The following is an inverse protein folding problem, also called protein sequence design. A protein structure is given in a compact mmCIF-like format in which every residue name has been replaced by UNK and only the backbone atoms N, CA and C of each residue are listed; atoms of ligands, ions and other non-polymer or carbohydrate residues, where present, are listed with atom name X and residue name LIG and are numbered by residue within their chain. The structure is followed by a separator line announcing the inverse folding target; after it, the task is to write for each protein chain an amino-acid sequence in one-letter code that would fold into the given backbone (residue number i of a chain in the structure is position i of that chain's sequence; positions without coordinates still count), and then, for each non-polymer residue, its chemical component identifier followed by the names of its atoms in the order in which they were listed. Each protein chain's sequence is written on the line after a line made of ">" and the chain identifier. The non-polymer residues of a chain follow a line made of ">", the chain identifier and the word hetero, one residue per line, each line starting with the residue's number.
data_IF_904888818657
#
_entry.id   IF_904888818657
#
_cell.length_a   1.000
_cell.length_b   1.000
_cell.length_c   1.000
_cell.angle_alpha   90.00
_cell.angle_beta   90.00
_cell.angle_gamma   90.00
#
_symmetry.space_group_name_H-M   'P 1'
#
loop_
_entity.id
_entity.type
_entity.pdbx_description
1 polymer ?
#
# COMPACT_ATOMS: atom_id res chain seq x y z
N UNK A 1 -59.42 0.84 41.52
CA UNK A 1 -58.58 0.49 40.23
C UNK A 1 -57.62 1.49 39.55
N UNK A 2 -56.95 1.81 40.92
CA UNK A 2 -55.66 3.33 40.28
C UNK A 2 -54.59 3.19 40.71
N UNK A 3 -54.30 2.29 41.51
CA UNK A 3 -52.50 2.36 42.37
C UNK A 3 -51.71 1.10 41.20
N UNK A 4 -52.21 0.17 40.49
CA UNK A 4 -51.57 -0.47 39.29
C UNK A 4 -51.37 -0.14 38.61
N UNK A 5 -52.24 1.15 37.92
CA UNK A 5 -51.64 1.59 36.50
C UNK A 5 -50.25 3.09 36.85
N UNK A 6 -50.56 3.82 37.97
CA UNK A 6 -49.12 4.46 38.38
C UNK A 6 -47.98 3.84 38.39
N UNK A 7 -47.91 2.22 38.91
CA UNK A 7 -46.73 1.78 38.80
C UNK A 7 -46.03 1.08 37.46
N UNK A 8 -47.37 1.10 36.53
CA UNK A 8 -46.96 0.54 35.07
C UNK A 8 -46.38 1.86 34.76
N UNK A 9 -47.06 2.87 34.71
CA UNK A 9 -46.47 5.02 34.54
C UNK A 9 -44.87 4.67 34.66
N UNK A 10 -44.68 4.22 35.73
CA UNK A 10 -43.17 4.60 36.44
C UNK A 10 -42.09 3.96 35.63
N UNK A 11 -42.60 2.41 35.90
CA UNK A 11 -41.35 2.02 35.01
C UNK A 11 -41.35 2.25 33.69
N UNK A 12 -41.95 2.00 32.53
CA UNK A 12 -41.93 2.70 31.14
C UNK A 12 -41.11 3.90 31.24
N UNK A 13 -41.42 5.07 32.10
CA UNK A 13 -40.68 5.74 32.19
C UNK A 13 -38.89 6.03 31.99
N UNK A 14 -38.71 5.26 33.39
CA UNK A 14 -37.44 4.73 33.47
C UNK A 14 -37.34 3.91 32.71
N UNK A 15 -37.67 2.93 32.24
CA UNK A 15 -36.94 1.94 30.85
C UNK A 15 -36.81 3.10 29.79
N UNK A 16 -37.67 3.65 29.43
CA UNK A 16 -37.62 5.29 28.25
C UNK A 16 -35.99 5.65 28.74
N UNK A 17 -35.97 6.31 29.78
CA UNK A 17 -34.54 6.64 30.21
C UNK A 17 -33.41 6.28 30.11
N UNK A 18 -33.85 5.23 30.69
CA UNK A 18 -32.71 4.07 30.82
C UNK A 18 -32.10 3.41 28.70
N UNK A 19 -33.28 3.85 27.94
CA UNK A 19 -32.78 3.27 26.36
C UNK A 19 -32.34 4.96 25.66
N UNK A 20 -32.92 5.64 26.20
CA UNK A 20 -32.00 7.25 25.94
C UNK A 20 -30.76 7.13 26.13
N UNK A 21 -30.51 6.95 27.64
CA UNK A 21 -28.86 6.89 28.12
C UNK A 21 -28.09 5.46 27.31
N UNK A 22 -28.39 4.97 26.84
CA UNK A 22 -28.17 3.52 25.86
C UNK A 22 -27.81 4.25 24.89
N UNK A 23 -28.41 4.62 24.33
CA UNK A 23 -29.02 5.38 23.03
C UNK A 23 -27.25 6.36 22.83
N UNK A 24 -27.27 7.30 23.74
CA UNK A 24 -26.58 8.67 23.63
C UNK A 24 -25.18 8.06 24.47
N UNK A 25 -24.96 6.81 24.84
CA UNK A 25 -23.41 6.14 25.01
C UNK A 25 -23.27 5.51 23.84
N UNK A 26 -23.89 5.14 23.33
CA UNK A 26 -23.55 4.45 21.98
C UNK A 26 -23.20 5.10 21.21
N UNK A 27 -23.54 6.95 20.82
CA UNK A 27 -23.20 7.28 19.73
C UNK A 27 -21.55 8.05 20.25
N UNK A 28 -21.04 7.81 21.52
CA UNK A 28 -19.76 8.30 21.69
C UNK A 28 -18.28 7.15 21.69
N UNK A 29 -18.96 6.22 20.85
CA UNK A 29 -17.63 5.20 20.57
C UNK A 29 -17.24 5.51 18.88
N UNK A 30 -15.68 5.81 19.03
CA UNK A 30 -15.39 6.30 17.70
C UNK A 30 -15.59 5.31 16.53
N UNK A 31 -15.96 5.99 15.52
CA UNK A 31 -16.08 4.32 14.43
C UNK A 31 -14.76 3.83 14.75
N UNK A 32 -14.53 2.57 14.82
CA UNK A 32 -13.70 1.35 13.90
C UNK A 32 -12.73 1.72 13.21
N UNK A 33 -12.92 2.69 12.57
CA UNK A 33 -12.19 3.20 10.95
C UNK A 33 -12.47 4.55 10.90
N UNK A 34 -11.38 5.30 11.73
CA UNK A 34 -10.81 6.73 11.31
C UNK A 34 -9.32 6.45 10.64
N UNK A 35 -9.78 6.32 9.17
CA UNK A 35 -8.39 6.88 8.62
C UNK A 35 -7.93 7.94 8.96
N UNK A 36 -7.04 8.07 9.48
CA UNK A 36 -6.50 9.24 9.74
C UNK A 36 -6.26 10.25 8.72
N UNK A 37 -6.74 11.41 9.05
CA UNK A 37 -6.54 12.29 7.87
C UNK A 37 -5.53 12.19 7.13
N UNK A 38 -5.30 11.78 5.77
CA UNK A 38 -3.92 11.65 5.19
C UNK A 38 -3.59 13.26 5.00
N UNK A 39 -2.53 13.57 5.60
CA UNK A 39 -2.03 15.41 5.46
C UNK A 39 -2.04 14.84 4.20
N UNK A 40 -2.35 16.46 3.34
CA UNK A 40 -2.02 16.63 1.97
C UNK A 40 -0.54 16.35 1.70
N UNK A 41 0.19 15.88 0.88
CA UNK A 41 1.62 15.72 -0.12
C UNK A 41 2.07 16.82 0.02
N UNK A 42 2.78 17.74 0.58
CA UNK A 42 3.28 18.92 0.54
C UNK A 42 4.56 18.33 -1.29
N UNK A 43 3.66 18.40 -2.60
CA UNK A 43 4.73 18.27 -3.17
C UNK A 43 6.06 19.07 -3.52
N UNK A 44 5.68 20.44 -3.26
CA UNK A 44 6.93 21.41 -3.19
C UNK A 44 8.49 20.93 -2.13
N UNK A 45 8.00 20.65 -1.31
CA UNK A 45 8.86 20.33 -0.08
C UNK A 45 9.34 18.58 -0.69
N UNK A 46 8.52 17.87 -1.48
CA UNK A 46 9.19 16.61 -1.75
C UNK A 46 10.01 17.49 -3.36
N UNK A 47 9.28 17.61 -4.15
CA UNK A 47 10.79 18.43 -5.24
C UNK A 47 11.95 18.85 -4.42
N UNK A 48 11.86 19.96 -3.45
CA UNK A 48 12.70 20.55 -2.70
C UNK A 48 13.77 19.72 -2.14
N UNK A 49 13.28 18.50 -1.72
CA UNK A 49 14.29 17.79 -1.33
C UNK A 49 14.87 16.92 -2.07
N UNK A 50 14.26 16.42 -3.28
CA UNK A 50 15.05 16.12 -4.67
C UNK A 50 16.31 16.79 -5.31
N UNK A 51 17.56 15.83 -5.47
CA UNK A 51 18.67 15.94 -6.10
C UNK A 51 17.82 16.41 -7.29
N UNK A 52 18.68 17.41 -8.16
CA UNK A 52 19.07 17.22 -9.53
C UNK A 52 19.19 15.75 -10.68
N UNK A 53 19.78 15.21 -10.06
CA UNK A 53 19.79 13.51 -10.67
C UNK A 53 18.85 13.05 -10.53
N UNK A 54 17.63 12.99 -9.18
CA UNK A 54 16.55 12.73 -8.56
C UNK A 54 15.73 12.66 -9.25
N UNK A 55 15.61 14.40 -9.35
CA UNK A 55 14.20 14.69 -10.46
C UNK A 55 14.29 14.25 -12.00
N UNK A 56 15.85 14.43 -12.39
CA UNK A 56 15.69 13.38 -13.99
C UNK A 56 15.72 12.02 -13.63
N UNK A 57 16.09 11.69 -12.91
CA UNK A 57 15.44 9.93 -13.33
C UNK A 57 13.82 9.71 -13.11
N UNK A 58 13.29 10.68 -12.36
CA UNK A 58 11.32 10.79 -12.59
C UNK A 58 11.19 10.91 -13.68
N UNK A 59 11.80 11.28 -14.75
CA UNK A 59 11.30 11.83 -16.31
C UNK A 59 11.42 10.43 -16.67
N UNK A 60 12.58 9.27 -16.70
CA UNK A 60 12.58 7.97 -17.23
C UNK A 60 11.20 7.11 -16.68
N UNK A 61 10.40 6.45 -17.75
CA UNK A 61 10.00 5.40 -17.70
C UNK A 61 10.99 4.31 -18.59
N UNK A 62 11.51 2.80 -18.10
CA UNK A 62 11.96 2.25 -18.72
C UNK A 62 11.19 0.72 -19.02
N UNK A 63 11.37 -0.05 -20.07
CA UNK A 63 11.10 -1.74 -20.01
C UNK A 63 12.58 -2.37 -19.03
N UNK A 64 12.49 -3.41 -18.99
CA UNK A 64 13.33 -4.29 -18.36
C UNK A 64 13.01 -5.87 -18.33
N UNK A 65 13.95 -6.85 -18.81
CA UNK A 65 13.47 -8.24 -18.89
C UNK A 65 13.65 -9.02 -18.03
N UNK A 66 12.36 -10.13 -17.47
CA UNK A 66 12.34 -11.06 -16.40
C UNK A 66 11.49 -10.45 -15.53
N UNK A 67 10.80 -11.35 -14.37
CA UNK A 67 9.92 -11.43 -13.37
C UNK A 67 10.83 -11.41 -12.17
N UNK A 68 11.74 -11.18 -11.97
CA UNK A 68 12.71 -11.24 -11.19
C UNK A 68 13.26 -9.68 -10.94
N UNK A 69 12.71 -9.21 -9.99
CA UNK A 69 13.58 -7.87 -9.46
C UNK A 69 14.41 -8.03 -8.35
N UNK A 70 15.71 -9.57 -8.25
CA UNK A 70 16.09 -8.89 -7.01
C UNK A 70 16.93 -8.00 -6.57
N UNK A 71 17.37 -7.46 -5.45
CA UNK A 71 17.94 -6.34 -5.36
C UNK A 71 19.62 -6.31 -5.98
N UNK A 72 20.00 -7.26 -6.62
CA UNK A 72 21.24 -6.97 -7.29
C UNK A 72 20.75 -7.04 -8.69
N UNK A 73 19.73 -6.84 -9.51
CA UNK A 73 19.37 -6.52 -10.60
C UNK A 73 19.51 -5.74 -11.22
N UNK A 74 19.84 -5.34 -12.36
CA UNK A 74 20.04 -4.23 -13.14
C UNK A 74 18.45 -2.98 -13.17
N UNK A 75 17.48 -3.65 -13.49
CA UNK A 75 16.44 -2.54 -12.70
C UNK A 75 16.64 -2.37 -11.34
N UNK A 76 16.51 -3.48 -10.33
CA UNK A 76 16.94 -2.67 -8.73
C UNK A 76 17.96 -1.64 -9.13
N UNK A 77 19.27 -1.26 -9.73
CA UNK A 77 20.00 -0.58 -10.09
C UNK A 77 19.31 1.06 -10.01
N UNK A 78 18.87 0.71 -11.82
CA UNK A 78 17.90 1.65 -12.25
C UNK A 78 16.46 2.17 -11.14
N UNK A 79 16.14 1.35 -10.68
CA UNK A 79 15.59 1.93 -9.12
C UNK A 79 16.03 3.03 -8.08
N UNK A 80 16.98 2.30 -7.69
CA UNK A 80 17.05 2.43 -6.84
C UNK A 80 18.78 3.92 -6.27
N UNK A 81 19.07 3.52 -7.51
CA UNK A 81 20.10 3.95 -7.52
C UNK A 81 20.35 5.70 -8.42
N UNK A 82 19.65 5.15 -9.44
CA UNK A 82 19.13 6.14 -10.97
C UNK A 82 17.64 6.67 -10.39
N UNK A 83 16.68 6.28 -9.46
CA UNK A 83 15.73 6.78 -9.20
C UNK A 83 14.65 7.26 -10.50
N UNK A 84 14.90 6.10 -11.30
CA UNK A 84 13.60 6.30 -12.33
C UNK A 84 12.43 7.04 -11.86
N UNK A 85 11.16 7.05 -12.97
CA UNK A 85 10.14 7.63 -12.19
C UNK A 85 8.80 6.21 -12.74
N UNK A 86 9.54 5.24 -13.83
CA UNK A 86 8.59 4.16 -14.07
C UNK A 86 9.47 3.14 -14.45
N UNK A 87 8.28 2.61 -14.53
CA UNK A 87 8.23 0.90 -15.37
C UNK A 87 7.27 0.65 -16.48
N UNK A 88 7.84 -0.32 -17.53
CA UNK A 88 6.67 -0.68 -18.05
C UNK A 88 7.04 -2.38 -17.90
N UNK A 89 5.94 -3.21 -17.76
CA UNK A 89 6.03 -4.65 -17.63
C UNK A 89 5.44 -4.51 -19.06
N UNK A 90 5.96 -5.74 -19.55
CA UNK A 90 5.40 -6.52 -21.07
C UNK A 90 5.32 -7.80 -20.81
N UNK A 91 5.09 -8.85 -21.56
CA UNK A 91 5.12 -10.08 -22.16
C UNK A 91 5.97 -10.96 -23.11
N UNK A 92 6.73 -9.68 -23.86
CA UNK A 92 7.28 -9.89 -25.07
C UNK A 92 9.15 -9.86 -24.21
N UNK A 93 9.15 -9.02 -22.90
CA UNK A 93 9.89 -9.27 -21.94
C UNK A 93 9.60 -10.17 -20.50
N UNK A 94 9.47 -11.10 -21.00
CA UNK A 94 9.12 -11.97 -20.37
C UNK A 94 8.77 -11.23 -18.50
N UNK A 95 8.45 -10.55 -18.51
CA UNK A 95 7.72 -9.65 -17.08
C UNK A 95 6.58 -10.65 -16.23
N UNK A 96 5.90 -11.12 -17.33
CA UNK A 96 4.45 -12.30 -16.86
C UNK A 96 4.06 -13.46 -18.07
N UNK A 97 3.44 -14.39 -17.74
CA UNK A 97 2.98 -14.96 -18.55
C UNK A 97 2.05 -15.95 -18.54
N UNK A 98 0.95 -16.04 -19.77
CA UNK A 98 0.02 -17.02 -19.03
C UNK A 98 0.15 -18.16 -19.27
N UNK A 99 1.64 -18.80 -19.70
CA UNK A 99 1.68 -20.64 -19.31
C UNK A 99 3.08 -20.38 -18.36
N UNK A 100 3.00 -21.58 -18.18
CA UNK A 100 4.19 -22.04 -17.19
C UNK A 100 4.82 -22.92 -17.88
N UNK A 101 6.52 -22.64 -17.14
CA UNK A 101 7.24 -23.55 -18.34
C UNK A 101 6.80 -25.05 -18.89
N UNK A 102 6.45 -25.50 -17.54
CA UNK A 102 5.98 -27.14 -18.23
C UNK A 102 4.38 -26.99 -19.13
N UNK A 103 3.88 -25.99 -19.32
CA UNK A 103 2.86 -25.56 -20.20
C UNK A 103 1.50 -25.66 -19.22
N UNK A 104 1.71 -25.57 -18.75
CA UNK A 104 0.42 -25.76 -17.83
C UNK A 104 0.30 -24.19 -17.51
N UNK A 105 -1.68 -23.50 -17.35
CA UNK A 105 -1.84 -22.26 -17.38
C UNK A 105 -1.14 -21.33 -15.96
N UNK A 106 -0.51 -20.15 -16.16
CA UNK A 106 -0.20 -19.56 -15.20
C UNK A 106 -1.42 -18.92 -14.66
N UNK A 107 -1.19 -18.21 -13.70
CA UNK A 107 -1.84 -17.07 -12.68
C UNK A 107 -1.68 -16.10 -13.17
N UNK A 108 -1.52 -15.17 -13.90
CA UNK A 108 -1.08 -14.40 -14.48
C UNK A 108 -1.19 -12.92 -13.64
N UNK A 109 -2.69 -12.57 -13.45
CA UNK A 109 -3.13 -11.95 -12.20
C UNK A 109 -1.81 -11.87 -11.01
N UNK A 110 -1.59 -13.09 -10.47
CA UNK A 110 -0.94 -13.01 -9.31
C UNK A 110 0.51 -12.99 -9.54
N UNK A 111 0.82 -13.10 -10.57
CA UNK A 111 2.19 -12.98 -11.21
C UNK A 111 2.57 -10.89 -11.22
N UNK A 112 1.52 -10.79 -11.95
CA UNK A 112 1.42 -9.27 -12.25
C UNK A 112 1.57 -8.25 -10.30
N UNK A 113 1.11 -8.89 -9.46
CA UNK A 113 0.79 -8.35 -8.51
C UNK A 113 2.03 -8.51 -7.41
N UNK A 114 2.37 -9.72 -7.21
CA UNK A 114 3.33 -9.92 -7.24
C UNK A 114 4.77 -8.83 -7.48
N UNK A 115 5.21 -8.92 -8.64
CA UNK A 115 6.14 -8.11 -9.45
C UNK A 115 5.73 -6.83 -9.08
N UNK A 116 4.75 -6.30 -9.12
CA UNK A 116 4.68 -5.03 -8.91
C UNK A 116 5.19 -4.57 -7.40
N UNK A 117 4.14 -5.28 -6.61
CA UNK A 117 4.80 -5.45 -5.34
C UNK A 117 6.03 -4.96 -4.57
N UNK A 118 6.85 -6.14 -5.70
CA UNK A 118 8.54 -6.35 -5.09
C UNK A 118 9.18 -4.58 -5.84
N UNK A 119 8.66 -4.51 -6.97
CA UNK A 119 9.37 -3.47 -7.78
C UNK A 119 8.68 -2.30 -6.21
N UNK A 120 7.86 -2.04 -6.27
CA UNK A 120 7.43 -0.39 -5.63
C UNK A 120 8.28 -1.02 -4.22
N UNK A 121 8.82 -2.26 -3.72
CA UNK A 121 9.45 -2.40 -2.22
C UNK A 121 10.60 -1.82 -2.50
N UNK A 122 11.27 -2.03 -3.65
CA UNK A 122 12.55 -1.89 -4.04
C UNK A 122 13.09 -0.42 -4.20
N UNK A 123 11.88 0.70 -4.50
CA UNK A 123 11.68 2.56 -4.72
C UNK A 123 11.42 2.69 -2.94
N UNK A 124 10.84 2.01 -1.97
CA UNK A 124 10.78 2.27 -0.84
C UNK A 124 12.26 1.78 -0.31
N UNK A 125 13.10 1.36 -1.05
CA UNK A 125 14.32 0.44 -0.31
C UNK A 125 14.68 -0.51 0.17
N UNK A 126 13.59 -1.22 -0.14
CA UNK A 126 12.99 -2.65 0.88
C UNK A 126 13.23 -3.98 -0.25
N UNK A 127 13.49 -4.95 0.17
CA UNK A 127 13.56 -6.05 -0.72
C UNK A 127 12.61 -6.68 -0.20
N UNK A 128 11.30 -6.88 -0.76
CA UNK A 128 10.35 -7.54 -0.93
C UNK A 128 10.62 -9.69 -1.11
N UNK A 129 10.66 -10.10 -0.13
CA UNK A 129 11.09 -12.23 -0.91
C UNK A 129 9.15 -12.02 -1.68
N UNK A 130 9.35 -12.87 -2.59
CA UNK A 130 8.41 -14.03 -3.47
C UNK A 130 7.09 -14.13 -2.69
N UNK A 131 8.00 -15.22 -1.49
CA UNK A 131 6.50 -15.66 -0.80
C UNK A 131 5.89 -14.79 0.24
N UNK A 132 6.03 -13.23 0.46
CA UNK A 132 5.16 -12.32 1.06
C UNK A 132 4.83 -11.35 0.45
N UNK A 133 5.17 -11.47 -0.76
CA UNK A 133 4.68 -10.55 -2.29
C UNK A 133 3.31 -9.96 -2.24
N UNK A 134 2.13 -11.32 -2.00
CA UNK A 134 0.68 -11.02 -1.84
C UNK A 134 0.18 -11.28 -1.17
N UNK A 135 0.92 -10.42 0.39
CA UNK A 135 0.69 -10.84 2.32
C UNK A 135 0.43 -9.15 1.99
N UNK A 136 -0.91 -8.52 2.28
CA UNK A 136 -0.48 -7.43 2.15
C UNK A 136 -0.46 -6.37 4.08
N UNK A 137 0.06 -7.59 5.30
CA UNK A 137 -0.07 -7.36 6.36
C UNK A 137 1.20 -7.55 6.44
N UNK A 138 2.28 -7.98 5.30
CA UNK A 138 3.76 -8.09 5.85
C UNK A 138 4.08 -7.37 5.96
N UNK A 139 5.35 -8.09 7.23
CA UNK A 139 6.46 -7.06 7.94
C UNK A 139 7.60 -7.46 7.49
N UNK A 140 7.88 -8.43 6.42
CA UNK A 140 9.21 -8.80 6.28
C UNK A 140 9.92 -7.79 5.11
N UNK A 141 9.73 -6.95 4.62
CA UNK A 141 10.17 -6.24 4.09
C UNK A 141 11.62 -5.99 4.33
N UNK A 142 13.13 -6.53 3.99
CA UNK A 142 14.23 -6.33 4.27
C UNK A 142 14.96 -4.73 3.88
N UNK A 143 15.34 -4.13 4.50
CA UNK A 143 15.65 -2.63 4.01
C UNK A 143 16.93 -3.45 3.13
N UNK A 144 17.79 -2.10 2.55
CA UNK A 144 18.54 -2.02 1.99
C UNK A 144 19.32 -1.12 2.21
N UNK A 145 20.64 -0.95 1.66
CA UNK A 145 21.57 0.11 1.66
C UNK A 145 21.01 1.43 0.96
N UNK A 146 21.39 2.36 1.39
CA UNK A 146 20.83 3.55 1.37
C UNK A 146 21.61 4.09 0.46
N UNK A 147 21.83 4.35 -1.27
CA UNK A 147 23.04 4.92 -2.21
C UNK A 147 22.89 6.77 -1.32
N UNK A 148 23.99 6.89 -1.46
CA UNK A 148 24.51 7.81 -1.20
C UNK A 148 23.92 9.14 -2.15
N UNK A 149 23.32 10.26 -1.28
CA UNK A 149 22.75 11.30 -1.42
C UNK A 149 21.10 11.02 -2.31
N UNK A 150 21.04 9.99 -1.21
CA UNK A 150 19.23 9.66 -1.38
C UNK A 150 18.80 10.55 -0.16
N UNK A 151 17.42 11.25 -1.23
CA UNK A 151 16.23 12.03 -0.69
C UNK A 151 14.78 11.37 -0.23
N UNK A 152 14.11 11.95 -0.57
CA UNK A 152 12.51 11.41 -0.26
C UNK A 152 12.24 10.11 -1.46
N UNK A 153 12.08 9.24 -0.72
CA UNK A 153 11.32 7.86 -1.36
C UNK A 153 9.93 8.05 -1.99
N UNK A 154 9.64 7.76 -3.36
CA UNK A 154 8.66 7.96 -4.27
C UNK A 154 8.39 6.67 -4.83
N UNK A 155 6.72 6.82 -4.98
CA UNK A 155 5.90 5.33 -5.56
C UNK A 155 6.85 5.79 -6.93
N UNK A 156 6.74 4.10 -7.50
CA UNK A 156 7.31 3.89 -8.80
C UNK A 156 6.24 3.80 -9.73
N UNK A 157 6.13 4.28 -10.76
CA UNK A 157 5.39 4.58 -11.68
C UNK A 157 5.08 2.93 -12.50
N UNK A 158 3.96 1.87 -12.38
CA UNK A 158 4.32 1.00 -13.02
C UNK A 158 3.18 0.94 -14.54
N UNK A 159 3.40 0.11 -15.01
CA UNK A 159 2.44 0.72 -16.68
C UNK A 159 2.65 -1.13 -17.36
#
# INVERSE_FOLDING_TARGET
>A
MTQHSRHLLLKIRKQARLLALLMLLLTLLPPAGSYAQQEPVDVQAVFDAMSVADRVGQLFVVSFDGADPAPDSAIAELIRDYRIGGVVLNSANDNFRNVNADGSQANTPEQLISLANRLQALAFDGALPPAESLNPLTTDIRPLPLPDGRGVTLPLLIG
#
